data_IF_251205744511
#
_entry.id   IF_251205744511
#
_cell.length_a   1.000
_cell.length_b   1.000
_cell.length_c   1.000
_cell.angle_alpha   90.00
_cell.angle_beta   90.00
_cell.angle_gamma   90.00
#
_symmetry.space_group_name_H-M   'P 1'
#
loop_
_entity.id
_entity.type
_entity.pdbx_description
1 polymer ?
#
# COMPACT_ATOMS: atom_id res chain seq x y z
N UNK A 1 -28.21 -2.85 8.00
CA UNK A 1 -28.25 -3.22 6.75
C UNK A 1 -27.04 -4.16 6.81
N UNK A 2 -27.27 -5.34 5.64
CA UNK A 2 -26.12 -6.09 5.82
C UNK A 2 -25.37 -5.83 4.93
N UNK A 3 -24.96 -4.95 3.76
CA UNK A 3 -24.16 -4.64 2.65
C UNK A 3 -23.16 -3.78 3.07
N UNK A 4 -22.97 -3.28 5.06
CA UNK A 4 -21.79 -2.41 4.56
C UNK A 4 -20.46 -3.33 5.31
N UNK A 5 -20.74 -4.68 5.92
CA UNK A 5 -19.12 -5.76 5.96
C UNK A 5 -18.77 -5.56 4.55
N UNK A 6 -19.60 -5.65 3.49
CA UNK A 6 -19.06 -6.31 2.78
C UNK A 6 -18.60 -5.21 1.46
N UNK A 7 -18.83 -3.92 2.03
CA UNK A 7 -18.53 -2.66 1.23
C UNK A 7 -17.49 -2.48 1.67
N UNK A 8 -17.30 -2.25 2.90
CA UNK A 8 -16.13 -2.29 3.79
C UNK A 8 -14.96 -3.62 3.41
N UNK A 9 -15.06 -4.38 2.88
CA UNK A 9 -14.22 -5.35 3.00
C UNK A 9 -13.57 -5.04 0.82
N UNK A 10 -14.62 -4.58 0.09
CA UNK A 10 -14.27 -4.39 -0.74
C UNK A 10 -12.85 -3.01 -1.17
N UNK A 11 -13.30 -2.14 0.06
CA UNK A 11 -12.80 -0.71 -0.06
C UNK A 11 -11.21 -1.36 0.64
N UNK A 12 -11.11 -2.26 1.50
CA UNK A 12 -9.85 -2.52 2.24
C UNK A 12 -9.10 -3.26 1.19
N UNK A 13 -9.60 -3.98 0.59
CA UNK A 13 -8.84 -4.50 -1.01
C UNK A 13 -8.46 -4.14 -1.95
N UNK A 14 -9.51 -2.71 -2.45
CA UNK A 14 -9.16 -1.69 -3.09
C UNK A 14 -7.66 -1.10 -2.58
N UNK A 15 -8.11 -0.50 -1.51
CA UNK A 15 -6.33 0.32 -0.77
C UNK A 15 -5.17 -0.64 -0.85
N UNK A 16 -5.48 -1.70 -0.51
CA UNK A 16 -4.63 -2.60 -0.56
C UNK A 16 -3.48 -3.13 -2.29
N UNK A 17 -4.73 -2.84 -3.41
CA UNK A 17 -4.24 -3.02 -4.35
C UNK A 17 -3.85 -1.57 -4.97
N UNK A 18 -4.56 -0.45 -4.33
CA UNK A 18 -3.84 1.41 -5.28
C UNK A 18 -2.26 1.19 -4.76
N UNK A 19 -2.23 0.67 -3.10
CA UNK A 19 -0.81 0.84 -2.81
C UNK A 19 0.45 0.32 -3.33
N UNK A 20 -0.09 -1.06 -3.58
CA UNK A 20 0.97 -1.91 -4.59
C UNK A 20 1.04 -1.00 -5.95
N UNK A 21 0.06 -0.68 -6.79
CA UNK A 21 0.06 -0.07 -7.90
C UNK A 21 0.82 1.19 -8.10
N UNK A 22 1.07 1.95 -7.21
CA UNK A 22 1.32 3.19 -6.69
C UNK A 22 3.58 2.98 -6.35
N UNK A 23 3.60 1.80 -5.88
CA UNK A 23 4.94 1.58 -6.29
C UNK A 23 5.50 1.17 -7.41
N UNK A 24 4.67 0.41 -8.65
CA UNK A 24 4.95 0.26 -9.57
C UNK A 24 4.99 1.34 -10.24
N UNK A 25 3.79 2.69 -10.00
CA UNK A 25 4.20 3.78 -10.17
C UNK A 25 5.43 4.51 -10.61
N UNK A 26 6.47 4.06 -10.05
CA UNK A 26 7.77 4.33 -10.08
C UNK A 26 8.66 4.33 -11.15
N UNK A 27 8.17 2.93 -12.08
CA UNK A 27 8.58 2.91 -13.18
C UNK A 27 8.17 4.24 -14.21
N UNK A 28 7.27 4.30 -14.45
CA UNK A 28 7.12 5.97 -15.34
C UNK A 28 7.44 7.25 -14.80
N UNK A 29 8.59 6.81 -13.65
CA UNK A 29 9.05 8.15 -13.54
C UNK A 29 8.30 9.23 -12.17
N UNK A 30 7.20 8.64 -11.59
CA UNK A 30 6.70 9.10 -10.76
C UNK A 30 7.45 9.34 -9.32
N UNK A 31 9.02 8.92 -9.35
CA UNK A 31 9.47 8.94 -8.08
C UNK A 31 9.60 8.35 -6.80
N UNK A 32 9.70 8.34 -5.46
CA UNK A 32 9.11 7.90 -4.29
C UNK A 32 10.40 6.27 -4.45
N UNK A 33 10.05 5.77 -2.77
CA UNK A 33 10.76 4.45 -2.70
C UNK A 33 10.94 3.72 -3.80
N UNK A 34 10.10 3.27 -4.74
CA UNK A 34 9.80 2.79 -6.06
C UNK A 34 10.90 3.06 -6.95
N UNK A 35 11.74 3.92 -7.12
CA UNK A 35 12.41 4.62 -7.86
C UNK A 35 13.98 3.90 -7.24
N UNK A 36 13.66 3.47 -6.27
CA UNK A 36 15.09 2.91 -5.53
C UNK A 36 15.03 1.47 -6.11
N UNK A 37 13.96 1.08 -5.86
CA UNK A 37 13.51 -0.29 -6.08
C UNK A 37 14.04 -0.26 -7.73
N UNK A 38 13.35 -0.08 -8.86
CA UNK A 38 13.84 0.47 -10.28
C UNK A 38 15.13 0.37 -10.22
N UNK A 39 15.97 1.68 -9.83
CA UNK A 39 17.63 1.65 -9.83
C UNK A 39 18.02 0.49 -9.20
N UNK A 40 17.40 -0.14 -8.77
CA UNK A 40 18.11 -1.64 -7.72
C UNK A 40 18.16 -2.40 -8.72
N UNK A 41 17.14 -2.92 -9.29
CA UNK A 41 17.27 -3.72 -10.43
C UNK A 41 17.42 -3.59 -12.00
N UNK A 42 17.75 -2.31 -12.36
CA UNK A 42 18.77 -2.12 -13.47
C UNK A 42 19.82 -2.20 -12.90
N UNK A 43 21.08 -2.20 -11.97
CA UNK A 43 21.91 -2.72 -12.13
C UNK A 43 22.28 -4.36 -11.26
N UNK A 44 21.04 -4.89 -11.21
CA UNK A 44 20.74 -6.21 -10.44
C UNK A 44 21.71 -5.96 -8.98
N UNK A 45 21.28 -5.52 -8.55
CA UNK A 45 21.45 -5.38 -7.04
C UNK A 45 20.65 -5.18 -6.08
N UNK A 46 20.27 -6.66 -5.41
CA UNK A 46 19.42 -7.09 -4.68
C UNK A 46 19.55 -5.99 -3.05
N UNK A 47 20.49 -5.82 -2.91
CA UNK A 47 20.21 -4.82 -1.32
C UNK A 47 19.95 -3.26 -1.83
N UNK A 48 20.23 -2.84 -3.32
CA UNK A 48 19.50 -1.56 -3.24
C UNK A 48 18.01 -1.27 -3.38
N UNK A 49 17.99 -2.72 -4.11
CA UNK A 49 16.31 -3.30 -4.22
C UNK A 49 15.66 -3.57 -2.91
N UNK A 50 15.81 -3.51 -2.02
CA UNK A 50 15.79 -4.03 -0.98
C UNK A 50 15.66 -2.71 0.55
N UNK A 51 16.83 -1.62 0.33
CA UNK A 51 17.04 -0.59 0.80
C UNK A 51 15.29 0.17 0.27
N UNK A 52 15.11 0.44 -1.44
CA UNK A 52 13.98 0.74 -1.67
C UNK A 52 12.40 -0.11 -1.29
N UNK A 53 12.43 -1.85 -1.14
CA UNK A 53 11.71 -2.38 -0.85
C UNK A 53 10.68 -2.13 0.10
N UNK A 54 12.04 -2.33 1.55
CA UNK A 54 11.32 -2.40 2.59
C UNK A 54 10.66 -1.17 3.58
N UNK A 55 11.57 0.05 3.36
CA UNK A 55 10.83 1.49 3.60
C UNK A 55 8.89 1.63 2.77
N UNK A 56 9.15 0.55 1.46
CA UNK A 56 7.62 1.20 0.76
C UNK A 56 6.98 -0.08 1.08
N UNK A 57 7.21 -1.23 1.83
CA UNK A 57 6.28 -2.11 2.48
C UNK A 57 6.36 -1.50 3.74
N UNK A 58 7.14 -1.27 4.55
CA UNK A 58 6.35 -0.52 5.95
C UNK A 58 5.13 0.89 5.40
N UNK A 59 5.80 1.15 4.87
CA UNK A 59 4.62 2.58 4.33
C UNK A 59 3.37 2.24 4.09
N UNK A 60 3.78 0.95 3.04
CA UNK A 60 1.80 0.47 2.58
C UNK A 60 1.29 -0.77 3.89
N UNK A 61 2.51 -1.43 4.54
CA UNK A 61 1.54 -1.63 5.90
C UNK A 61 0.62 -0.62 7.20
N UNK A 62 1.83 0.37 6.70
CA UNK A 62 1.25 1.77 7.97
C UNK A 62 -0.33 2.29 6.45
N UNK A 63 -0.45 2.08 5.95
CA UNK A 63 -1.08 2.96 5.13
C UNK A 63 -2.62 1.95 5.98
N UNK A 64 -2.61 0.71 5.28
CA UNK A 64 -3.53 -0.79 5.61
C UNK A 64 -4.01 -0.37 6.47
N UNK A 65 -3.18 -0.45 7.99
CA UNK A 65 -3.19 -0.41 9.05
C UNK A 65 -4.24 1.09 9.60
N UNK A 66 -3.56 2.00 9.09
CA UNK A 66 -4.61 3.05 8.69
C UNK A 66 -6.06 3.02 8.21
N UNK A 67 -6.44 2.45 7.66
CA UNK A 67 -7.57 2.33 7.01
C UNK A 67 -8.26 1.12 7.96
N UNK A 68 -7.40 0.01 7.90
CA UNK A 68 -7.64 -0.89 8.95
C UNK A 68 -8.48 0.10 10.43
N UNK A 69 -7.80 0.67 10.68
CA UNK A 69 -7.93 1.72 11.95
C UNK A 69 -9.44 2.40 11.50
N UNK A 70 -9.10 3.26 10.80
CA UNK A 70 -10.45 4.04 10.32
C UNK A 70 -12.14 3.10 9.84
N UNK A 71 -11.32 1.86 9.53
CA UNK A 71 -12.60 1.07 9.36
C UNK A 71 -13.25 0.87 10.77
N UNK A 72 -12.47 0.32 11.70
CA UNK A 72 -13.22 0.11 13.77
C UNK A 72 -13.15 0.95 14.23
N UNK A 73 -13.27 2.11 13.24
CA UNK A 73 -13.80 3.51 14.06
C UNK A 73 -15.20 4.34 13.21
N UNK A 74 -15.29 3.66 11.85
CA UNK A 74 -16.61 4.20 11.60
C UNK A 74 -17.58 3.14 11.38
N UNK A 75 -17.19 1.71 11.71
CA UNK A 75 -17.94 0.52 12.33
C UNK A 75 -18.65 0.92 13.43
N UNK A 76 -17.88 1.19 14.47
CA UNK A 76 -18.42 1.13 15.95
C UNK A 76 -19.05 2.32 16.29
N UNK A 77 -19.46 3.25 15.18
CA UNK A 77 -19.99 4.57 15.44
C UNK A 77 -21.93 3.61 15.49
N UNK A 78 -22.29 2.58 14.92
CA UNK A 78 -23.62 2.36 15.04
C UNK A 78 -24.23 1.31 16.46
N UNK A 79 -24.55 1.29 17.52
CA UNK A 79 -25.46 0.97 18.26
C UNK A 79 -26.91 0.55 17.43
#
# INVERSE_FOLDING_TARGET
PLAMPTLLAGVKTAAVINVGTATVAAFIGAGGYGGRIVAGLAVNDTAAMLAGAVPSAVLALLVQAGFDWAERRIVRERP
#
